data_IF_416977824888
#
_entry.id   IF_416977824888
#
_cell.length_a   1.000
_cell.length_b   1.000
_cell.length_c   1.000
_cell.angle_alpha   90.00
_cell.angle_beta   90.00
_cell.angle_gamma   90.00
#
_symmetry.space_group_name_H-M   'P 1'
#
loop_
_entity.id
_entity.type
_entity.pdbx_description
1 polymer ?
#
# COMPACT_ATOMS: atom_id res chain seq x y z
N UNK A 1 -27.34 -16.45 -1.49
CA UNK A 1 -26.30 -16.27 -0.77
C UNK A 1 -24.79 -17.19 -1.77
N UNK A 2 -25.06 -17.38 -3.44
CA UNK A 2 -24.24 -18.15 -3.48
C UNK A 2 -23.75 -17.42 -4.96
N UNK A 3 -23.95 -16.73 -5.28
CA UNK A 3 -23.30 -15.82 -6.61
C UNK A 3 -22.13 -15.71 -6.52
N UNK A 4 -20.83 -16.23 -5.74
CA UNK A 4 -19.62 -16.53 -6.04
C UNK A 4 -18.61 -15.08 -6.17
N UNK A 5 -19.62 -14.01 -5.37
CA UNK A 5 -18.79 -13.04 -5.84
C UNK A 5 -18.00 -12.44 -4.27
N UNK A 6 -17.78 -13.36 -3.41
CA UNK A 6 -16.70 -13.38 -2.14
C UNK A 6 -15.84 -14.01 -2.61
N UNK A 7 -15.70 -15.30 -3.58
CA UNK A 7 -14.29 -15.57 -4.24
C UNK A 7 -13.83 -14.58 -5.28
N UNK A 8 -14.53 -14.85 -6.21
CA UNK A 8 -14.52 -13.27 -7.48
C UNK A 8 -13.23 -12.51 -6.72
N UNK A 9 -14.10 -11.74 -5.47
CA UNK A 9 -13.60 -10.72 -4.85
C UNK A 9 -11.96 -10.52 -4.30
N UNK A 10 -11.78 -11.87 -3.46
CA UNK A 10 -10.56 -12.85 -3.31
C UNK A 10 -9.59 -13.16 -3.89
N UNK A 11 -10.31 -13.39 -5.16
CA UNK A 11 -9.31 -13.55 -6.53
C UNK A 11 -8.62 -12.45 -6.35
N UNK A 12 -9.42 -11.35 -7.08
CA UNK A 12 -9.02 -9.80 -7.14
C UNK A 12 -8.19 -9.32 -6.50
N UNK A 13 -8.58 -9.07 -5.20
CA UNK A 13 -7.10 -9.37 -3.92
C UNK A 13 -6.08 -9.78 -4.36
N UNK A 14 -5.94 -10.98 -4.86
CA UNK A 14 -4.73 -12.17 -4.94
C UNK A 14 -4.13 -11.23 -5.79
N UNK A 15 -4.80 -11.28 -6.63
CA UNK A 15 -3.91 -10.41 -7.94
C UNK A 15 -3.04 -9.02 -7.73
N UNK A 16 -4.69 -8.18 -7.48
CA UNK A 16 -3.50 -7.21 -6.58
C UNK A 16 -2.35 -6.98 -6.08
N UNK A 17 -2.47 -8.05 -4.77
CA UNK A 17 -0.98 -8.35 -4.08
C UNK A 17 -0.10 -8.79 -4.87
N UNK A 18 -0.50 -9.19 -6.20
CA UNK A 18 1.03 -10.35 -6.94
C UNK A 18 1.70 -8.93 -7.47
N UNK A 19 0.38 -7.78 -8.45
CA UNK A 19 0.67 -6.60 -9.20
C UNK A 19 1.51 -5.76 -8.56
N UNK A 20 1.05 -5.44 -7.29
CA UNK A 20 1.57 -4.57 -6.61
C UNK A 20 3.35 -5.37 -5.58
N UNK A 21 3.54 -6.77 -5.78
CA UNK A 21 4.45 -7.08 -5.61
C UNK A 21 4.47 -7.42 -3.57
N UNK A 22 3.58 -7.34 -3.20
CA UNK A 22 3.20 -7.10 -1.94
C UNK A 22 3.78 -9.12 -1.41
N UNK A 23 4.69 -9.14 -0.76
CA UNK A 23 5.71 -10.33 -0.20
C UNK A 23 5.07 -11.05 1.05
N UNK A 24 4.19 -10.22 1.50
CA UNK A 24 4.02 -10.49 3.12
C UNK A 24 2.89 -9.57 3.91
N UNK A 25 2.35 -10.05 5.27
CA UNK A 25 1.29 -9.08 5.90
C UNK A 25 2.31 -8.38 6.72
N UNK A 26 1.73 -7.24 7.42
CA UNK A 26 1.33 -6.18 7.12
C UNK A 26 1.64 -5.48 5.86
N UNK A 27 1.44 -5.32 4.93
CA UNK A 27 1.85 -4.04 3.88
C UNK A 27 1.31 -2.92 3.83
N UNK A 28 1.48 -1.71 3.37
CA UNK A 28 0.66 -0.41 3.57
C UNK A 28 1.16 -0.08 2.29
N UNK A 29 0.86 0.09 1.16
CA UNK A 29 1.18 0.90 0.04
C UNK A 29 0.92 2.55 -0.27
N UNK A 30 1.55 3.41 -0.01
CA UNK A 30 1.35 4.52 0.03
C UNK A 30 1.92 5.31 -1.35
N UNK A 31 1.34 6.59 -1.79
CA UNK A 31 1.93 7.55 -2.86
C UNK A 31 2.11 6.08 -4.21
N UNK A 32 1.13 6.01 -5.02
CA UNK A 32 0.63 5.15 -5.98
C UNK A 32 1.78 3.93 -6.27
N UNK A 33 2.38 3.02 -4.99
CA UNK A 33 2.97 2.45 -5.03
C UNK A 33 4.63 3.01 -4.58
N UNK A 34 4.61 4.01 -5.04
CA UNK A 34 6.30 4.62 -4.78
C UNK A 34 6.45 4.53 -2.91
N UNK A 35 5.83 4.12 -2.24
CA UNK A 35 5.79 3.94 -0.78
C UNK A 35 5.64 2.65 -0.27
N UNK A 36 6.06 1.49 0.16
CA UNK A 36 5.84 0.50 0.43
C UNK A 36 6.58 0.34 1.62
N UNK A 37 5.73 -0.01 2.82
CA UNK A 37 6.08 -0.34 4.54
C UNK A 37 5.32 -1.78 4.86
N UNK A 38 6.38 -2.38 5.14
CA UNK A 38 6.35 -4.01 4.92
C UNK A 38 6.86 -4.32 6.65
N UNK A 39 5.87 -5.38 7.54
CA UNK A 39 5.81 -5.81 8.78
C UNK A 39 5.27 -4.89 10.01
N UNK A 40 5.34 -4.97 11.16
CA UNK A 40 5.31 -4.03 12.12
C UNK A 40 5.41 -3.15 12.36
N UNK A 41 5.21 -2.07 11.53
CA UNK A 41 5.74 -0.50 11.51
C UNK A 41 5.05 0.24 12.40
N UNK A 42 5.86 0.64 13.07
CA UNK A 42 5.41 1.97 14.36
C UNK A 42 4.55 2.80 13.65
N UNK A 43 3.41 3.02 14.36
CA UNK A 43 2.70 4.39 14.29
C UNK A 43 3.39 5.89 13.75
N UNK A 44 4.33 5.81 14.60
CA UNK A 44 5.35 7.66 14.15
C UNK A 44 5.75 7.53 12.92
N UNK A 45 6.26 6.46 12.38
CA UNK A 45 6.66 6.36 11.45
C UNK A 45 5.37 6.18 9.76
N UNK A 46 4.53 5.34 9.79
CA UNK A 46 3.37 5.31 9.26
C UNK A 46 2.81 7.19 9.32
N UNK A 47 3.04 7.64 10.27
CA UNK A 47 2.15 9.14 10.28
C UNK A 47 2.98 9.94 9.86
N UNK A 48 4.62 9.73 10.35
CA UNK A 48 5.82 10.77 8.95
C UNK A 48 5.29 10.92 7.58
N UNK A 49 5.46 9.38 7.21
CA UNK A 49 4.93 9.02 5.64
C UNK A 49 3.87 9.78 5.07
N UNK A 50 2.48 9.38 5.66
CA UNK A 50 1.62 9.89 5.32
C UNK A 50 1.81 11.56 5.31
N UNK A 51 2.03 12.53 6.96
CA UNK A 51 2.32 14.15 6.89
C UNK A 51 2.94 14.24 5.62
N UNK A 52 4.26 13.39 4.73
CA UNK A 52 5.35 13.73 4.19
C UNK A 52 4.32 13.67 2.62
N UNK A 53 3.56 12.56 2.21
CA UNK A 53 2.80 12.85 0.87
C UNK A 53 1.56 13.98 1.20
N UNK A 54 0.80 14.41 2.20
CA UNK A 54 0.42 14.81 2.02
C UNK A 54 0.68 16.62 2.25
N UNK A 55 1.83 16.82 2.31
CA UNK A 55 2.78 17.92 2.47
C UNK A 55 3.08 18.31 1.49
N UNK A 56 3.61 17.56 0.06
CA UNK A 56 4.13 17.57 -0.94
C UNK A 56 3.28 17.50 -2.52
N UNK A 57 2.76 18.78 -2.80
CA UNK A 57 2.44 19.06 -4.14
C UNK A 57 3.61 19.48 -5.25
N UNK A 58 4.11 18.44 -5.57
CA UNK A 58 4.70 18.31 -7.26
C UNK A 58 5.85 18.28 -7.11
N UNK A 59 6.34 19.48 -5.97
CA UNK A 59 7.86 19.75 -6.40
C UNK A 59 9.25 19.18 -6.10
N UNK A 60 9.20 18.14 -4.67
CA UNK A 60 10.70 17.77 -4.08
C UNK A 60 11.07 16.80 -4.94
N UNK A 61 12.29 17.05 -5.02
CA UNK A 61 12.82 15.73 -5.52
C UNK A 61 12.88 14.58 -4.44
N UNK A 62 12.97 13.48 -4.61
CA UNK A 62 12.83 12.41 -3.57
C UNK A 62 14.43 12.27 -3.62
N UNK A 63 15.12 12.50 -2.42
CA UNK A 63 16.62 12.46 -2.10
C UNK A 63 16.23 10.68 -2.13
N UNK A 64 17.41 10.78 -3.37
CA UNK A 64 18.36 9.50 -3.19
C UNK A 64 19.68 9.20 -2.41
#
# INVERSE_FOLDING_TARGET
LENGEAMAALMRDTQLCQDQGITGSPTIVLNEGRQKLFGNVGYRVIEANIREILRNPGNQASWC
#
